data_IF_883361858912
#
_entry.id   IF_883361858912
#
_cell.length_a   1.000
_cell.length_b   1.000
_cell.length_c   1.000
_cell.angle_alpha   90.00
_cell.angle_beta   90.00
_cell.angle_gamma   90.00
#
_symmetry.space_group_name_H-M   'P 1'
#
loop_
_entity.id
_entity.type
_entity.pdbx_description
1 polymer ?
#
# COMPACT_ATOMS: atom_id res chain seq x y z
N UNK A 1 74.52 -13.02 -96.46
CA UNK A 1 75.82 -11.78 -96.32
C UNK A 1 75.34 -12.09 -94.71
N UNK A 2 76.16 -11.74 -93.76
CA UNK A 2 76.28 -11.49 -92.34
C UNK A 2 75.07 -11.80 -90.88
N UNK A 3 75.86 -12.79 -90.51
CA UNK A 3 75.71 -13.42 -89.12
C UNK A 3 76.02 -12.02 -88.02
N UNK A 4 74.66 -11.54 -87.23
CA UNK A 4 75.25 -10.84 -85.91
C UNK A 4 74.64 -11.33 -84.84
N UNK A 5 75.66 -11.90 -83.88
CA UNK A 5 75.65 -11.95 -82.91
C UNK A 5 75.40 -10.92 -81.87
N UNK A 6 73.63 -10.77 -81.34
CA UNK A 6 73.20 -10.03 -80.21
C UNK A 6 73.39 -10.56 -78.64
N UNK A 7 74.46 -10.07 -78.13
CA UNK A 7 74.69 -10.92 -76.92
C UNK A 7 73.58 -10.16 -75.70
N UNK A 8 73.22 -10.56 -74.91
CA UNK A 8 71.82 -10.65 -74.32
C UNK A 8 72.55 -10.25 -72.62
N UNK A 9 72.13 -8.49 -72.29
CA UNK A 9 72.69 -8.68 -70.99
C UNK A 9 71.28 -8.54 -69.99
N UNK A 10 71.10 -9.61 -69.44
CA UNK A 10 69.45 -9.66 -68.54
C UNK A 10 69.82 -8.71 -67.09
N UNK A 11 69.47 -7.65 -67.36
CA UNK A 11 69.84 -6.37 -65.93
C UNK A 11 68.49 -6.97 -65.46
N UNK A 12 68.55 -7.43 -64.36
CA UNK A 12 67.24 -7.85 -62.99
C UNK A 12 67.42 -6.56 -62.15
N UNK A 13 66.22 -6.61 -62.22
CA UNK A 13 65.79 -4.85 -61.90
C UNK A 13 64.91 -5.29 -60.52
N UNK A 14 65.25 -5.91 -59.04
CA UNK A 14 64.63 -6.10 -57.97
C UNK A 14 63.84 -4.66 -57.56
N UNK A 15 62.64 -4.73 -57.45
CA UNK A 15 61.79 -3.50 -57.39
C UNK A 15 61.48 -3.96 -55.96
N UNK A 16 62.10 -3.20 -54.79
CA UNK A 16 61.45 -2.99 -53.36
C UNK A 16 60.25 -2.40 -53.22
N UNK A 17 59.51 -3.18 -53.19
CA UNK A 17 57.73 -2.94 -52.94
C UNK A 17 58.19 -2.06 -50.91
N UNK A 18 58.98 -0.41 -50.83
CA UNK A 18 58.85 -0.20 -49.60
C UNK A 18 57.38 0.32 -49.63
N UNK A 19 56.63 -0.39 -48.69
CA UNK A 19 55.32 0.06 -48.08
C UNK A 19 55.84 1.70 -47.74
N UNK A 20 55.55 2.42 -48.22
CA UNK A 20 56.02 3.63 -47.12
C UNK A 20 54.48 4.40 -46.52
N UNK A 21 54.88 4.13 -45.26
CA UNK A 21 54.04 4.85 -44.74
C UNK A 21 54.04 6.27 -44.50
N UNK A 22 53.34 6.95 -44.88
CA UNK A 22 52.98 8.51 -44.93
C UNK A 22 52.49 8.70 -44.09
N UNK A 23 52.80 9.73 -43.02
CA UNK A 23 52.26 10.27 -42.19
C UNK A 23 52.46 12.17 -42.06
N UNK A 24 51.49 12.63 -42.09
CA UNK A 24 51.27 14.23 -42.24
C UNK A 24 50.58 14.56 -41.00
N UNK A 25 51.26 15.58 -40.32
CA UNK A 25 51.35 16.33 -39.36
C UNK A 25 50.61 17.46 -40.00
N UNK A 26 49.23 17.93 -39.77
CA UNK A 26 48.41 18.74 -39.60
C UNK A 26 48.80 19.89 -38.61
N UNK A 27 49.57 21.40 -39.41
CA UNK A 27 50.18 22.26 -38.82
C UNK A 27 48.69 22.80 -37.46
N UNK A 28 48.81 23.34 -36.33
CA UNK A 28 47.96 24.44 -36.06
C UNK A 28 46.77 25.58 -36.72
N UNK A 29 47.68 26.24 -37.83
CA UNK A 29 46.70 26.91 -39.18
C UNK A 29 46.68 26.45 -40.09
N UNK A 30 46.73 25.05 -40.35
CA UNK A 30 46.52 24.08 -41.06
C UNK A 30 45.19 23.45 -41.76
N UNK A 31 44.25 23.47 -40.80
CA UNK A 31 42.77 23.52 -40.72
C UNK A 31 41.99 24.81 -40.38
N UNK A 32 41.56 25.64 -42.02
CA UNK A 32 41.36 26.92 -41.46
C UNK A 32 39.35 26.60 -42.18
N UNK A 33 38.36 26.94 -41.50
CA UNK A 33 37.16 26.52 -42.00
C UNK A 33 36.70 28.18 -42.71
N UNK A 34 36.28 28.10 -44.12
CA UNK A 34 36.31 29.63 -44.83
C UNK A 34 35.00 30.19 -44.46
N UNK A 35 35.65 31.60 -43.96
CA UNK A 35 34.20 32.36 -43.36
C UNK A 35 33.87 33.44 -44.45
N UNK A 36 32.42 33.10 -44.54
CA UNK A 36 32.01 34.16 -45.66
C UNK A 36 30.50 34.80 -44.55
N UNK A 37 30.38 36.19 -45.27
CA UNK A 37 29.10 37.03 -45.36
C UNK A 37 28.33 36.94 -45.50
N UNK A 38 28.35 36.28 -46.61
CA UNK A 38 27.19 36.18 -48.37
C UNK A 38 27.37 34.56 -48.42
N UNK A 39 26.49 33.77 -48.84
CA UNK A 39 26.26 32.24 -48.55
C UNK A 39 27.42 31.91 -50.03
N UNK A 40 28.11 31.61 -50.27
CA UNK A 40 28.65 30.77 -51.78
C UNK A 40 27.87 29.82 -52.15
N UNK A 41 27.89 29.69 -53.36
CA UNK A 41 27.66 28.56 -53.97
C UNK A 41 27.31 27.62 -53.50
N UNK A 42 26.02 26.50 -53.82
CA UNK A 42 25.97 25.29 -52.71
C UNK A 42 25.34 24.79 -54.07
N UNK A 43 26.15 23.48 -54.78
CA UNK A 43 25.53 23.19 -56.02
C UNK A 43 26.15 21.17 -55.63
N UNK A 44 25.47 20.20 -56.55
CA UNK A 44 25.79 19.23 -56.52
C UNK A 44 27.51 18.56 -55.65
N UNK A 45 28.14 19.23 -56.60
CA UNK A 45 29.93 19.29 -56.50
C UNK A 45 30.38 19.89 -54.88
N UNK A 46 29.70 20.90 -54.09
CA UNK A 46 29.99 21.17 -53.27
C UNK A 46 29.13 20.51 -52.14
N UNK A 47 28.96 19.59 -52.30
CA UNK A 47 28.05 18.80 -50.94
C UNK A 47 29.10 18.36 -49.92
N UNK A 48 29.04 18.55 -48.86
CA UNK A 48 29.75 18.14 -47.58
C UNK A 48 31.06 19.14 -47.67
N UNK A 49 31.17 20.23 -47.74
CA UNK A 49 31.66 21.41 -48.12
C UNK A 49 31.70 22.29 -46.96
N UNK A 50 32.02 22.31 -45.85
CA UNK A 50 31.57 23.60 -44.64
C UNK A 50 31.89 25.02 -44.95
N UNK A 51 31.41 26.04 -44.48
CA UNK A 51 31.88 27.19 -43.90
C UNK A 51 30.90 28.11 -42.52
N UNK A 52 31.63 28.79 -42.29
CA UNK A 52 31.06 29.48 -40.90
C UNK A 52 30.64 30.50 -41.81
N UNK A 53 29.64 31.11 -41.35
CA UNK A 53 28.81 32.30 -41.92
C UNK A 53 28.88 33.15 -40.96
N UNK A 54 29.68 34.21 -41.09
CA UNK A 54 30.10 35.34 -40.03
C UNK A 54 28.39 36.56 -39.51
N UNK A 55 27.83 36.34 -40.53
CA UNK A 55 26.31 37.15 -39.98
C UNK A 55 25.45 36.29 -39.30
N UNK A 56 25.26 35.38 -39.57
CA UNK A 56 24.22 34.40 -38.51
C UNK A 56 25.21 33.83 -37.68
N UNK A 57 26.54 33.63 -37.39
CA UNK A 57 26.94 33.23 -36.35
C UNK A 57 27.11 31.32 -36.71
N UNK A 58 26.87 31.04 -37.71
CA UNK A 58 26.57 29.76 -37.80
C UNK A 58 27.75 28.79 -38.59
N UNK A 59 27.68 27.50 -38.12
CA UNK A 59 28.41 26.90 -39.15
C UNK A 59 27.52 26.58 -40.22
N UNK A 60 28.18 26.06 -41.47
CA UNK A 60 26.64 24.95 -42.09
C UNK A 60 27.34 24.16 -43.48
N UNK A 61 27.16 23.33 -43.61
CA UNK A 61 27.31 21.99 -44.31
C UNK A 61 26.40 22.47 -45.84
N UNK A 62 27.03 22.04 -47.16
CA UNK A 62 25.88 22.04 -48.20
C UNK A 62 25.42 20.70 -48.52
N UNK A 63 24.16 20.79 -48.65
CA UNK A 63 23.68 19.40 -49.16
C UNK A 63 23.93 18.82 -50.43
N UNK A 64 24.18 19.69 -51.23
CA UNK A 64 24.58 19.73 -52.44
C UNK A 64 23.34 20.48 -53.43
N UNK A 65 22.34 21.07 -52.54
CA UNK A 65 21.20 22.32 -53.08
C UNK A 65 20.95 23.57 -52.40
N UNK A 66 21.40 23.58 -51.20
CA UNK A 66 21.07 24.70 -50.11
C UNK A 66 22.11 24.57 -49.07
N UNK A 67 22.91 25.68 -48.60
CA UNK A 67 23.41 25.42 -46.96
C UNK A 67 22.41 25.13 -45.96
N UNK A 68 23.11 24.20 -44.90
CA UNK A 68 21.99 23.92 -43.64
C UNK A 68 22.87 24.10 -42.42
N UNK A 69 22.40 24.60 -41.33
CA UNK A 69 23.03 25.07 -40.29
C UNK A 69 23.58 23.81 -39.87
N UNK A 70 24.82 23.73 -39.21
CA UNK A 70 25.46 22.45 -38.28
C UNK A 70 24.36 22.71 -36.76
N UNK A 71 23.10 21.88 -36.68
CA UNK A 71 22.48 21.91 -36.24
C UNK A 71 22.90 21.32 -34.77
N UNK A 72 22.91 21.23 -33.29
CA UNK A 72 23.17 20.51 -32.24
C UNK A 72 21.96 19.75 -32.41
N UNK A 73 21.88 18.21 -32.12
CA UNK A 73 21.20 17.30 -31.58
C UNK A 73 20.10 17.80 -30.89
N UNK A 74 19.93 18.70 -29.76
CA UNK A 74 19.42 19.68 -28.92
C UNK A 74 18.51 20.64 -29.54
N UNK A 75 18.82 20.93 -30.55
CA UNK A 75 18.51 22.16 -31.21
C UNK A 75 17.81 21.60 -32.86
N UNK A 76 16.66 20.57 -32.54
CA UNK A 76 16.67 20.35 -34.47
C UNK A 76 15.99 21.68 -35.22
N UNK A 77 16.40 22.02 -35.71
CA UNK A 77 15.92 22.62 -36.96
C UNK A 77 14.68 22.62 -37.92
N UNK A 78 14.38 21.28 -37.57
CA UNK A 78 13.49 20.13 -38.57
C UNK A 78 12.30 19.86 -38.17
N UNK A 79 11.42 20.17 -38.84
CA UNK A 79 9.99 20.42 -38.91
C UNK A 79 9.76 18.64 -38.82
N UNK A 80 9.76 18.33 -37.83
CA UNK A 80 9.33 17.00 -36.95
C UNK A 80 8.69 17.73 -35.83
N UNK A 81 7.25 17.27 -35.31
CA UNK A 81 7.46 17.61 -33.92
C UNK A 81 7.73 17.36 -32.78
N UNK A 82 8.66 18.22 -32.53
CA UNK A 82 9.13 18.38 -31.04
C UNK A 82 9.66 16.96 -30.36
N UNK A 83 10.67 16.83 -31.65
CA UNK A 83 11.72 15.48 -30.88
C UNK A 83 12.58 15.70 -29.28
N UNK A 84 13.05 16.73 -29.44
CA UNK A 84 13.84 17.19 -28.13
C UNK A 84 14.51 19.10 -28.54
N UNK A 85 14.16 20.00 -27.54
CA UNK A 85 13.58 21.04 -27.41
C UNK A 85 14.70 21.57 -26.67
N UNK A 86 16.30 22.52 -26.75
CA UNK A 86 17.37 23.38 -25.80
C UNK A 86 16.83 24.52 -25.88
N UNK A 87 16.42 25.20 -24.52
CA UNK A 87 16.46 26.83 -25.04
C UNK A 87 16.91 27.28 -23.74
N UNK A 88 17.52 28.23 -23.16
CA UNK A 88 17.80 28.98 -22.17
C UNK A 88 18.32 28.39 -20.93
N UNK A 89 18.65 26.52 -21.32
CA UNK A 89 18.97 25.68 -19.66
C UNK A 89 17.80 24.83 -19.11
N UNK A 90 17.05 25.15 -20.22
CA UNK A 90 15.90 23.83 -20.62
C UNK A 90 16.07 23.08 -21.16
N UNK A 91 15.66 21.54 -20.91
CA UNK A 91 14.78 20.39 -22.32
C UNK A 91 13.84 20.22 -22.19
N UNK A 92 13.20 20.15 -23.21
CA UNK A 92 12.03 19.91 -23.43
C UNK A 92 11.47 18.64 -24.48
N UNK A 93 11.26 17.50 -24.19
CA UNK A 93 10.79 16.35 -25.03
C UNK A 93 9.90 16.07 -25.41
N UNK A 94 8.96 16.53 -26.62
CA UNK A 94 7.87 16.11 -27.14
C UNK A 94 6.88 17.89 -26.74
N UNK A 95 7.72 18.73 -26.41
CA UNK A 95 7.22 19.84 -26.12
C UNK A 95 8.29 21.32 -26.19
N UNK A 96 8.45 22.25 -26.68
CA UNK A 96 9.01 23.45 -26.93
C UNK A 96 8.76 24.54 -26.20
N UNK A 97 8.16 24.42 -25.03
CA UNK A 97 7.69 25.43 -23.58
C UNK A 97 8.03 24.64 -22.47
N UNK A 98 9.22 24.11 -22.55
CA UNK A 98 9.71 22.89 -20.93
C UNK A 98 9.12 24.17 -19.68
N UNK A 99 8.46 24.29 -18.93
CA UNK A 99 8.05 24.69 -17.54
C UNK A 99 9.23 24.27 -16.08
N UNK A 100 9.96 22.91 -16.50
CA UNK A 100 10.92 22.73 -15.37
C UNK A 100 12.20 22.64 -16.26
N UNK A 101 13.34 22.39 -15.73
CA UNK A 101 15.04 21.88 -16.05
C UNK A 101 14.88 20.94 -17.03
N UNK A 102 13.94 19.86 -16.87
CA UNK A 102 13.27 18.80 -18.04
C UNK A 102 11.98 18.72 -18.15
N UNK A 103 11.42 19.14 -18.58
CA UNK A 103 10.08 18.58 -19.14
C UNK A 103 9.81 17.88 -20.43
N UNK A 104 8.73 16.24 -20.17
CA UNK A 104 8.70 15.22 -21.28
C UNK A 104 7.45 15.64 -21.34
N UNK A 105 6.75 16.38 -22.33
CA UNK A 105 5.43 16.10 -22.44
C UNK A 105 5.31 14.03 -23.05
N UNK A 106 5.20 13.24 -22.80
CA UNK A 106 4.84 11.63 -22.52
C UNK A 106 5.52 10.90 -21.66
N UNK A 107 5.84 9.73 -22.01
CA UNK A 107 6.25 8.65 -20.46
C UNK A 107 8.17 8.54 -20.75
N UNK A 108 8.49 8.90 -19.54
CA UNK A 108 9.94 8.76 -19.27
C UNK A 108 10.41 7.20 -18.91
N UNK A 109 11.27 6.61 -19.19
CA UNK A 109 11.32 5.06 -19.29
C UNK A 109 13.53 5.12 -18.14
N UNK A 110 13.04 5.28 -17.16
CA UNK A 110 14.43 4.78 -16.86
C UNK A 110 14.60 3.19 -16.56
N UNK A 111 15.94 2.90 -17.02
CA UNK A 111 16.56 1.20 -16.50
C UNK A 111 17.48 1.07 -15.24
N UNK A 112 17.48 2.55 -14.66
CA UNK A 112 18.36 2.91 -13.31
C UNK A 112 17.07 3.32 -12.49
N UNK A 113 18.16 3.44 -11.33
CA UNK A 113 17.31 4.13 -10.18
C UNK A 113 17.18 5.32 -10.39
N UNK A 114 16.09 6.13 -9.95
CA UNK A 114 15.85 7.75 -9.87
C UNK A 114 15.97 8.13 -8.12
N UNK A 115 17.57 8.72 -8.37
CA UNK A 115 17.76 9.42 -6.78
C UNK A 115 17.01 10.91 -6.99
N UNK A 116 15.27 11.21 -6.62
CA UNK A 116 14.98 12.71 -6.20
C UNK A 116 14.89 12.70 -4.74
N UNK A 117 15.26 13.88 -4.17
CA UNK A 117 14.75 14.53 -2.63
C UNK A 117 12.86 14.37 -2.47
N UNK A 118 12.01 14.63 -3.43
CA UNK A 118 10.90 14.83 -3.85
C UNK A 118 10.40 13.86 -4.77
N UNK A 119 9.39 13.39 -5.18
CA UNK A 119 8.44 12.51 -6.39
C UNK A 119 7.63 12.97 -5.85
N UNK A 120 6.50 13.84 -6.70
CA UNK A 120 5.25 13.86 -6.98
C UNK A 120 4.12 13.23 -8.22
N UNK A 121 3.09 12.45 -8.07
CA UNK A 121 2.47 11.89 -8.48
C UNK A 121 1.18 12.79 -8.95
N UNK A 122 1.07 13.37 -9.99
CA UNK A 122 -0.33 14.19 -9.85
C UNK A 122 0.03 15.59 -9.01
N UNK A 123 0.91 16.04 -8.68
CA UNK A 123 1.76 17.14 -7.84
C UNK A 123 3.03 17.74 -7.95
N UNK A 124 2.63 19.07 -8.04
CA UNK A 124 3.74 20.11 -8.73
C UNK A 124 4.63 19.94 -6.92
N UNK A 125 4.15 19.95 -6.27
CA UNK A 125 3.97 20.97 -5.06
C UNK A 125 4.21 19.55 -3.63
N UNK A 126 5.14 18.54 -3.76
CA UNK A 126 4.94 17.51 -3.10
C UNK A 126 5.80 17.97 -1.34
N UNK A 127 4.53 17.74 -0.28
CA UNK A 127 4.81 18.09 0.56
C UNK A 127 5.98 17.05 1.43
N UNK A 128 5.72 15.58 0.90
CA UNK A 128 6.76 14.43 1.79
C UNK A 128 7.58 14.29 0.38
N UNK A 129 8.65 12.96 0.40
CA UNK A 129 9.71 12.63 -0.09
C UNK A 129 8.64 11.91 -1.27
N UNK A 130 7.36 11.02 -1.47
CA UNK A 130 6.33 10.51 -2.23
C UNK A 130 4.57 10.93 -1.64
N UNK A 131 4.69 11.74 -2.89
CA UNK A 131 3.63 12.12 -2.62
C UNK A 131 2.44 11.89 -3.82
N UNK A 132 1.23 11.44 -3.80
CA UNK A 132 0.25 10.99 -4.61
C UNK A 132 -1.13 11.76 -5.02
N UNK A 133 -1.49 12.18 -5.38
CA UNK A 133 -2.57 13.72 -5.83
C UNK A 133 -3.64 12.53 -6.59
N UNK A 134 -4.62 12.39 -5.99
CA UNK A 134 -5.63 11.57 -6.53
C UNK A 134 -5.45 10.46 -6.95
N UNK A 135 -4.37 9.41 -6.97
CA UNK A 135 -4.17 7.92 -7.51
C UNK A 135 -3.42 7.23 -5.85
N UNK A 136 -3.61 6.05 -6.70
CA UNK A 136 -3.35 4.81 -6.26
C UNK A 136 -1.80 4.43 -6.18
N UNK A 137 -0.99 4.01 -4.68
CA UNK A 137 -0.17 3.34 -5.09
C UNK A 137 0.05 1.52 -5.25
N UNK A 138 -0.06 1.09 -6.99
CA UNK A 138 -0.11 -0.39 -6.68
C UNK A 138 0.99 -1.39 -6.95
N UNK A 139 0.82 -2.35 -6.29
CA UNK A 139 2.12 -3.62 -6.51
C UNK A 139 1.30 -4.90 -7.00
N UNK A 140 2.20 -4.97 -7.70
CA UNK A 140 1.67 -6.11 -9.00
C UNK A 140 2.60 -7.18 -8.64
N UNK A 141 2.34 -8.83 -9.67
CA UNK A 141 2.98 -9.41 -9.39
C UNK A 141 3.28 -9.82 -10.98
N UNK A 142 3.65 -10.27 -11.79
CA UNK A 142 3.60 -11.00 -13.08
C UNK A 142 3.17 -12.50 -13.13
N UNK A 143 3.83 -12.94 -11.86
CA UNK A 143 3.07 -14.53 -11.23
C UNK A 143 1.87 -14.28 -11.04
N UNK A 144 1.14 -13.44 -10.20
CA UNK A 144 0.00 -13.52 -9.37
C UNK A 144 -1.03 -12.49 -10.51
N UNK A 145 -2.17 -12.77 -10.57
CA UNK A 145 -3.01 -11.80 -10.68
C UNK A 145 -3.73 -10.88 -10.48
N UNK A 146 -3.39 -11.01 -8.78
CA UNK A 146 -3.84 -9.65 -8.39
C UNK A 146 -3.22 -8.48 -8.14
N UNK A 147 -3.83 -7.37 -8.14
CA UNK A 147 -2.98 -6.31 -7.67
C UNK A 147 -3.66 -5.54 -6.43
N UNK A 148 -2.71 -5.37 -5.83
CA UNK A 148 -2.24 -5.05 -4.00
C UNK A 148 -2.67 -3.19 -4.53
N UNK A 149 -3.36 -2.76 -3.65
CA UNK A 149 -3.35 -0.70 -4.24
C UNK A 149 -3.23 -0.63 -2.54
N UNK A 150 -2.45 0.55 -1.98
CA UNK A 150 -2.94 1.75 -1.17
C UNK A 150 -3.35 2.52 -2.00
N UNK A 151 -5.20 2.83 -1.74
CA UNK A 151 -6.07 3.96 -2.23
C UNK A 151 -6.60 4.38 -1.61
N UNK A 152 -6.72 5.85 -1.69
CA UNK A 152 -7.84 6.79 -0.87
C UNK A 152 -8.97 7.25 -2.20
N UNK A 153 -10.18 7.00 -1.19
CA UNK A 153 -11.49 6.92 -2.35
C UNK A 153 -12.17 8.65 -1.32
N UNK A 154 -12.80 9.32 -2.28
CA UNK A 154 -13.31 10.38 -1.82
C UNK A 154 -14.81 10.30 -1.50
N UNK A 155 -15.22 9.20 -1.98
CA UNK A 155 -16.91 8.87 -1.75
C UNK A 155 -17.20 7.69 -0.58
N UNK A 156 -15.98 7.44 0.31
CA UNK A 156 -15.54 6.97 1.16
C UNK A 156 -15.16 7.69 2.04
N UNK A 157 -14.47 8.55 1.88
CA UNK A 157 -13.76 9.15 2.87
C UNK A 157 -12.63 8.43 3.29
N UNK A 158 -11.97 7.64 2.80
CA UNK A 158 -11.15 6.28 3.36
C UNK A 158 -10.11 6.14 2.75
N UNK A 159 -9.15 6.06 3.48
CA UNK A 159 -7.55 5.73 3.23
C UNK A 159 -7.95 3.58 3.13
N UNK A 160 -7.74 3.06 2.05
CA UNK A 160 -7.83 1.49 2.51
C UNK A 160 -6.50 0.99 1.50
N UNK A 161 -6.47 -0.76 1.87
CA UNK A 161 -5.60 -1.65 1.11
C UNK A 161 -6.53 -2.28 0.37
N UNK A 162 -6.52 -2.47 -0.81
CA UNK A 162 -7.39 -3.23 -1.49
C UNK A 162 -6.31 -4.52 -2.39
N UNK A 163 -7.06 -5.67 -2.79
CA UNK A 163 -6.56 -6.84 -3.51
C UNK A 163 -7.58 -6.86 -4.74
N UNK A 164 -7.28 -6.85 -5.63
CA UNK A 164 -8.32 -6.55 -7.00
C UNK A 164 -9.68 -5.75 -7.00
N UNK A 165 -9.45 -3.97 -6.41
CA UNK A 165 -10.64 -3.60 -5.94
C UNK A 165 -11.53 -3.84 -4.73
N UNK A 166 -11.34 -5.33 -4.13
CA UNK A 166 -11.60 -5.22 -2.91
C UNK A 166 -11.17 -5.22 -1.16
N UNK A 167 -11.78 -4.35 -0.99
CA UNK A 167 -11.11 -3.81 0.57
C UNK A 167 -10.60 -4.80 1.16
N UNK A 168 -9.34 -4.87 1.55
CA UNK A 168 -9.26 -6.15 2.62
C UNK A 168 -9.24 -5.48 4.29
N UNK A 169 -9.06 -4.24 4.42
CA UNK A 169 -8.82 -3.17 5.76
C UNK A 169 -8.89 -1.58 4.96
N UNK A 170 -9.75 -0.92 6.12
CA UNK A 170 -9.78 -0.31 5.95
C UNK A 170 -9.70 1.11 6.80
N UNK A 171 -9.02 2.10 6.84
CA UNK A 171 -8.84 3.52 7.16
C UNK A 171 -10.08 4.76 6.99
N UNK A 172 -11.01 4.76 8.18
CA UNK A 172 -11.66 6.00 7.92
C UNK A 172 -10.97 7.06 8.21
N UNK A 173 -11.28 7.97 7.38
CA UNK A 173 -10.98 9.39 8.23
C UNK A 173 -11.95 9.67 9.68
N UNK A 174 -11.21 10.48 10.80
CA UNK A 174 -10.72 9.98 11.93
C UNK A 174 -10.66 9.11 13.00
N UNK A 175 -9.67 7.89 11.94
CA UNK A 175 -8.82 6.96 12.60
C UNK A 175 -10.17 5.43 13.24
N UNK A 176 -11.17 5.54 12.35
CA UNK A 176 -11.53 4.09 12.84
C UNK A 176 -10.94 2.95 11.84
N UNK A 177 -10.74 2.24 12.32
CA UNK A 177 -10.23 0.33 11.16
C UNK A 177 -11.10 -0.53 11.31
N UNK A 178 -11.52 -1.12 10.06
CA UNK A 178 -12.16 -2.36 9.60
C UNK A 178 -10.74 -3.37 8.51
N UNK A 179 -10.78 -3.85 9.78
CA UNK A 179 -10.39 -5.30 8.69
C UNK A 179 -11.75 -6.13 7.88
N UNK A 180 -11.61 -6.18 6.58
CA UNK A 180 -12.84 -6.41 6.10
C UNK A 180 -12.90 -5.24 4.82
N UNK A 181 -14.42 -5.29 4.48
CA UNK A 181 -14.67 -4.70 3.51
C UNK A 181 -15.98 -3.35 3.59
N UNK A 182 -16.18 -3.62 4.94
CA UNK A 182 -17.44 -2.57 5.60
C UNK A 182 -16.68 -1.47 6.38
N UNK A 183 -17.80 -0.44 6.17
CA UNK A 183 -17.33 0.87 7.29
C UNK A 183 -16.94 0.56 8.24
N UNK A 184 -15.66 1.39 9.15
CA UNK A 184 -15.41 1.41 10.38
C UNK A 184 -16.96 1.63 11.49
N UNK A 185 -17.30 0.62 12.08
CA UNK A 185 -18.43 1.14 13.34
C UNK A 185 -17.83 1.31 14.47
N UNK A 186 -16.54 0.77 14.55
CA UNK A 186 -16.20 1.09 16.20
C UNK A 186 -14.66 1.66 15.76
N UNK A 187 -13.70 1.42 16.66
CA UNK A 187 -12.43 1.94 16.46
C UNK A 187 -11.27 1.03 15.84
N UNK A 188 -11.73 -0.17 16.43
CA UNK A 188 -11.43 -1.52 15.54
C UNK A 188 -12.66 -2.29 15.27
N UNK A 189 -13.09 -2.60 13.87
CA UNK A 189 -13.99 -3.64 13.37
C UNK A 189 -13.36 -4.58 12.72
N UNK A 190 -13.95 -5.87 13.05
CA UNK A 190 -13.31 -7.42 12.15
C UNK A 190 -14.44 -8.28 12.01
N UNK A 191 -14.45 -7.71 10.44
CA UNK A 191 -15.46 -8.41 9.69
C UNK A 191 -15.08 -10.11 9.25
N UNK A 192 -15.64 -10.76 10.76
CA UNK A 192 -15.35 -12.09 10.91
C UNK A 192 -14.89 -12.49 12.32
N UNK A 193 -14.02 -13.20 12.35
CA UNK A 193 -13.12 -14.37 13.51
C UNK A 193 -11.70 -13.97 13.76
N UNK A 194 -11.87 -13.16 14.79
CA UNK A 194 -9.96 -12.88 15.26
C UNK A 194 -9.41 -14.27 16.04
N UNK A 195 -8.24 -14.40 14.97
CA UNK A 195 -7.38 -15.76 16.22
C UNK A 195 -6.12 -14.68 16.48
N UNK A 196 -6.70 -14.90 17.82
CA UNK A 196 -5.28 -14.47 19.21
C UNK A 196 -4.58 -15.32 19.66
N UNK A 197 -2.73 -15.33 19.24
CA UNK A 197 -2.69 -17.03 19.80
C UNK A 197 -1.95 -16.50 21.16
N UNK A 198 -2.35 -15.42 21.96
CA UNK A 198 -1.89 -14.87 23.29
C UNK A 198 -3.62 -14.15 23.94
N UNK A 199 -3.26 -14.09 25.12
CA UNK A 199 -4.40 -13.39 25.99
C UNK A 199 -5.25 -12.11 25.21
N UNK A 200 -6.37 -12.01 25.11
CA UNK A 200 -7.06 -11.15 24.83
C UNK A 200 -7.63 -9.90 26.02
N UNK A 201 -6.92 -8.79 26.04
CA UNK A 201 -6.86 -7.88 27.16
C UNK A 201 -7.81 -6.60 26.58
N UNK A 202 -8.87 -6.94 27.35
CA UNK A 202 -10.08 -5.38 26.77
C UNK A 202 -10.20 -4.60 28.34
N UNK A 203 -10.12 -3.87 28.51
CA UNK A 203 -9.58 -2.30 29.41
C UNK A 203 -11.35 -2.36 29.62
N UNK A 204 -11.30 -1.67 31.01
CA UNK A 204 -12.32 -1.40 31.44
C UNK A 204 -13.19 -2.97 32.00
N UNK A 205 -12.23 -4.06 32.36
CA UNK A 205 -13.02 -5.00 32.98
C UNK A 205 -14.32 -5.95 32.13
N UNK A 206 -13.95 -5.68 30.81
CA UNK A 206 -15.61 -6.10 29.95
C UNK A 206 -14.46 -7.59 29.70
N UNK A 207 -14.48 -8.79 30.04
CA UNK A 207 -14.24 -9.76 29.92
C UNK A 207 -14.66 -10.84 28.85
N UNK A 208 -14.56 -11.72 28.13
CA UNK A 208 -14.96 -12.48 26.56
C UNK A 208 -15.38 -13.92 27.18
N UNK A 209 -17.23 -14.16 27.48
CA UNK A 209 -16.86 -15.50 26.68
C UNK A 209 -17.09 -15.85 25.92
N UNK A 210 -16.17 -17.30 25.76
CA UNK A 210 -16.27 -17.45 24.48
C UNK A 210 -16.84 -18.73 24.18
N UNK A 211 -17.75 -18.30 23.31
CA UNK A 211 -19.15 -19.16 23.10
C UNK A 211 -18.48 -20.00 21.43
N UNK A 212 -19.24 -21.08 21.05
CA UNK A 212 -19.11 -21.93 20.01
C UNK A 212 -19.93 -21.68 19.27
N UNK A 213 -20.81 -20.84 19.66
CA UNK A 213 -22.03 -20.12 18.60
C UNK A 213 -21.81 -19.06 18.01
N UNK A 214 -21.79 -18.07 17.08
CA UNK A 214 -21.66 -16.88 16.58
C UNK A 214 -21.97 -15.84 17.29
N UNK A 215 -23.16 -15.72 18.46
CA UNK A 215 -23.75 -15.21 19.72
C UNK A 215 -23.01 -14.83 21.02
N UNK A 216 -22.01 -13.61 21.04
CA UNK A 216 -21.34 -13.30 22.56
C UNK A 216 -21.91 -13.65 23.65
N UNK A 217 -21.80 -14.70 24.91
CA UNK A 217 -22.10 -14.57 25.88
C UNK A 217 -21.79 -13.62 26.78
N UNK A 218 -22.55 -12.87 28.06
CA UNK A 218 -22.61 -12.37 29.09
C UNK A 218 -22.09 -13.55 30.35
N UNK A 219 -21.11 -12.89 30.77
CA UNK A 219 -21.10 -13.74 32.69
C UNK A 219 -21.68 -12.63 33.28
N UNK A 220 -22.64 -13.05 34.03
CA UNK A 220 -23.16 -12.07 35.31
C UNK A 220 -23.06 -12.74 36.72
N UNK A 221 -22.77 -12.36 37.85
CA UNK A 221 -23.04 -12.97 38.61
C UNK A 221 -23.80 -11.74 39.46
N UNK A 222 -25.36 -13.11 40.12
CA UNK A 222 -26.28 -12.15 41.16
C UNK A 222 -26.38 -12.79 42.46
N UNK A 223 -26.96 -12.52 43.29
CA UNK A 223 -27.47 -13.37 44.70
C UNK A 223 -28.44 -14.04 44.67
N UNK A 224 -28.92 -15.06 45.45
CA UNK A 224 -29.90 -15.45 46.27
C UNK A 224 -30.04 -14.95 47.64
N UNK A 225 -30.68 -14.16 47.82
CA UNK A 225 -30.91 -13.82 49.46
C UNK A 225 -32.31 -14.25 49.98
N UNK A 226 -31.86 -15.41 50.99
CA UNK A 226 -33.40 -15.89 51.64
C UNK A 226 -33.77 -14.81 52.94
N UNK A 227 -33.10 -13.90 53.22
CA UNK A 227 -33.61 -12.91 54.37
C UNK A 227 -33.58 -13.37 55.51
N UNK A 228 -33.98 -12.92 56.15
CA UNK A 228 -33.96 -13.15 58.15
C UNK A 228 -34.26 -14.27 58.34
N UNK A 229 -35.45 -15.02 58.38
CA UNK A 229 -36.09 -16.42 58.30
C UNK A 229 -35.88 -16.79 57.01
N UNK A 230 -35.72 -18.26 56.39
CA UNK A 230 -36.49 -19.05 55.60
C UNK A 230 -36.63 -20.31 56.08
N UNK A 231 -37.90 -20.50 56.18
CA UNK A 231 -38.01 -22.18 56.78
C UNK A 231 -38.82 -23.04 55.17
N UNK A 232 -38.36 -24.33 55.70
CA UNK A 232 -38.29 -25.26 54.52
C UNK A 232 -38.89 -26.35 55.17
N UNK A 233 -40.45 -26.04 55.30
CA UNK A 233 -40.92 -26.77 55.82
C UNK A 233 -40.50 -28.91 55.50
N UNK A 234 -40.93 -29.74 56.99
CA UNK A 234 -40.68 -31.38 56.30
C UNK A 234 -41.33 -31.19 54.98
N UNK A 235 -40.64 -32.77 54.09
CA UNK A 235 -41.22 -32.79 52.83
C UNK A 235 -41.65 -31.92 52.22
N UNK A 236 -41.55 -30.62 52.13
CA UNK A 236 -42.36 -29.24 51.12
C UNK A 236 -40.64 -28.83 50.53
N UNK A 237 -41.33 -27.80 49.66
CA UNK A 237 -40.13 -27.01 48.88
C UNK A 237 -40.20 -25.32 49.24
N UNK A 238 -39.19 -24.67 49.07
CA UNK A 238 -39.64 -23.00 49.44
C UNK A 238 -38.62 -22.45 47.88
N UNK A 239 -39.15 -21.43 47.71
CA UNK A 239 -38.39 -20.48 46.20
C UNK A 239 -37.96 -19.15 46.98
N UNK A 240 -36.80 -18.79 46.81
CA UNK A 240 -35.90 -17.25 46.84
C UNK A 240 -35.67 -16.95 45.56
N UNK A 241 -35.26 -15.82 44.72
CA UNK A 241 -35.68 -15.28 43.44
C UNK A 241 -33.81 -14.46 43.68
N UNK A 242 -33.21 -14.63 42.73
CA UNK A 242 -31.74 -13.90 42.23
C UNK A 242 -32.59 -12.78 41.27
N UNK A 243 -32.17 -11.14 41.22
CA UNK A 243 -32.90 -10.07 39.92
C UNK A 243 -31.21 -10.62 38.92
N UNK A 244 -31.73 -10.36 37.97
CA UNK A 244 -31.05 -10.62 36.60
C UNK A 244 -31.08 -9.33 35.72
N UNK A 245 -32.31 -7.97 36.46
CA UNK A 245 -32.20 -7.10 35.48
C UNK A 245 -30.85 -6.08 34.91
N UNK A 246 -30.09 -6.06 36.15
CA UNK A 246 -28.98 -5.31 35.62
C UNK A 246 -28.26 -6.25 34.38
N UNK A 247 -28.41 -7.71 34.42
CA UNK A 247 -27.70 -8.24 33.41
C UNK A 247 -28.03 -8.07 31.85
N UNK A 248 -29.21 -7.73 31.65
CA UNK A 248 -29.89 -7.03 30.03
C UNK A 248 -29.47 -8.07 29.38
N UNK A 249 -29.93 -9.47 29.77
CA UNK A 249 -29.90 -10.97 28.96
C UNK A 249 -31.23 -10.80 27.96
N UNK A 250 -31.11 -11.10 26.61
CA UNK A 250 -31.98 -11.06 25.64
C UNK A 250 -32.53 -12.41 25.20
N UNK A 251 -31.87 -13.55 26.25
CA UNK A 251 -32.46 -14.79 26.20
C UNK A 251 -32.28 -15.52 27.66
N UNK A 252 -33.36 -16.11 28.13
CA UNK A 252 -33.40 -17.06 29.39
C UNK A 252 -31.43 -17.40 29.63
N UNK A 253 -30.95 -17.46 30.38
CA UNK A 253 -29.84 -17.53 30.37
C UNK A 253 -29.19 -19.04 30.66
N UNK A 254 -28.18 -19.66 30.87
CA UNK A 254 -28.16 -20.60 31.70
C UNK A 254 -27.42 -20.42 33.24
N UNK A 255 -28.36 -20.64 34.44
CA UNK A 255 -27.87 -20.35 35.90
C UNK A 255 -27.77 -21.64 36.27
N UNK A 256 -26.06 -20.89 37.30
CA UNK A 256 -26.67 -22.24 38.45
C UNK A 256 -26.01 -21.88 40.13
N UNK A 257 -26.40 -22.04 40.92
CA UNK A 257 -26.55 -21.30 41.75
C UNK A 257 -24.80 -21.78 42.91
N UNK A 258 -23.90 -20.73 42.75
CA UNK A 258 -22.85 -20.95 43.65
C UNK A 258 -22.44 -21.15 45.27
N UNK A 259 -21.80 -20.70 45.52
CA UNK A 259 -21.35 -20.52 46.76
C UNK A 259 -21.96 -20.14 47.85
N UNK A 260 -22.07 -20.55 49.04
CA UNK A 260 -22.45 -19.05 49.82
C UNK A 260 -21.94 -18.54 50.57
N UNK A 261 -22.28 -17.39 50.66
CA UNK A 261 -21.54 -16.19 50.73
C UNK A 261 -22.14 -15.38 52.49
N UNK A 262 -22.98 -15.96 53.36
CA UNK A 262 -23.01 -15.64 54.47
C UNK A 262 -24.31 -16.51 55.12
N UNK A 263 -24.97 -16.18 56.31
CA UNK A 263 -25.82 -16.83 56.96
C UNK A 263 -25.48 -18.29 57.56
N UNK A 264 -26.50 -18.56 58.13
CA UNK A 264 -26.79 -19.61 59.65
C UNK A 264 -27.64 -20.98 59.18
N UNK A 265 -27.31 -21.70 59.36
CA UNK A 265 -28.57 -22.97 59.13
C UNK A 265 -27.94 -24.36 58.45
N UNK A 266 -28.66 -25.21 58.68
CA UNK A 266 -28.67 -26.52 57.99
C UNK A 266 -28.87 -26.98 55.98
N UNK A 267 -28.24 -25.48 55.56
CA UNK A 267 -28.78 -25.97 54.54
C UNK A 267 -27.99 -26.92 53.98
N UNK A 268 -26.83 -27.71 53.68
CA UNK A 268 -26.49 -28.96 53.28
C UNK A 268 -27.61 -30.03 53.65
N UNK A 269 -28.58 -30.05 54.67
CA UNK A 269 -29.79 -31.29 54.46
C UNK A 269 -30.25 -30.79 53.43
N UNK A 270 -30.71 -29.90 52.40
CA UNK A 270 -31.79 -29.24 51.30
C UNK A 270 -31.09 -29.96 50.00
N UNK A 271 -31.92 -29.91 49.13
CA UNK A 271 -31.63 -30.21 47.91
C UNK A 271 -32.24 -28.66 47.19
N UNK A 272 -30.87 -28.25 46.46
CA UNK A 272 -31.31 -26.69 45.94
C UNK A 272 -31.24 -26.87 44.51
N UNK A 273 -31.33 -26.25 43.90
CA UNK A 273 -31.77 -25.83 42.06
C UNK A 273 -32.13 -24.96 41.66
N UNK A 274 -31.76 -24.27 40.69
CA UNK A 274 -32.82 -23.33 39.46
C UNK A 274 -33.65 -24.59 38.89
N UNK A 275 -35.26 -23.78 39.35
CA UNK A 275 -36.44 -24.01 38.75
C UNK A 275 -36.47 -23.30 37.74
N UNK A 276 -36.73 -21.92 37.17
CA UNK A 276 -36.89 -21.33 36.71
C UNK A 276 -36.17 -20.12 36.11
N UNK A 277 -35.78 -19.77 34.94
CA UNK A 277 -34.95 -18.36 34.72
C UNK A 277 -35.54 -17.95 33.47
N UNK A 278 -35.55 -16.58 33.61
CA UNK A 278 -36.15 -15.66 32.52
C UNK A 278 -35.21 -14.75 32.13
N UNK A 279 -35.02 -13.65 31.33
CA UNK A 279 -34.45 -12.97 31.19
C UNK A 279 -33.82 -11.67 32.05
N UNK A 280 -34.88 -11.73 33.30
CA UNK A 280 -34.98 -10.76 34.39
C UNK A 280 -34.57 -11.66 35.73
N UNK A 281 -34.89 -12.81 35.82
CA UNK A 281 -35.17 -13.90 37.03
C UNK A 281 -34.78 -14.50 37.45
N UNK A 282 -33.80 -15.42 38.14
CA UNK A 282 -34.12 -16.75 38.24
C UNK A 282 -34.35 -16.87 39.65
N UNK A 283 -35.12 -18.00 39.85
CA UNK A 283 -36.49 -18.37 40.65
C UNK A 283 -35.32 -19.78 41.43
N UNK A 284 -34.58 -19.94 42.41
CA UNK A 284 -33.84 -21.35 43.34
C UNK A 284 -34.69 -21.54 44.19
N UNK A 285 -35.01 -23.08 43.72
CA UNK A 285 -36.13 -23.67 44.85
C UNK A 285 -35.21 -24.64 45.65
N UNK A 286 -35.32 -24.37 46.93
CA UNK A 286 -34.99 -25.21 48.18
C UNK A 286 -36.06 -26.37 48.49
N UNK A 287 -35.82 -27.77 48.57
CA UNK A 287 -36.39 -28.97 48.84
C UNK A 287 -35.78 -29.34 50.37
N UNK A 288 -36.84 -29.70 51.39
CA UNK A 288 -36.53 -30.31 52.41
C UNK A 288 -36.73 -31.75 52.27
N UNK A 289 -35.85 -32.75 52.17
CA UNK A 289 -36.37 -34.01 52.47
C UNK A 289 -36.14 -34.60 53.64
N UNK A 290 -35.64 -33.95 54.26
CA UNK A 290 -35.95 -34.55 56.12
C UNK A 290 -37.22 -34.18 56.59
N UNK A 291 -37.35 -35.27 57.68
CA UNK A 291 -38.96 -35.09 58.72
C UNK A 291 -38.80 -34.53 59.70
N UNK A 292 -38.30 -33.44 59.46
CA UNK A 292 -38.07 -31.90 60.58
C UNK A 292 -37.51 -30.43 59.67
N UNK A 293 -38.78 -29.82 59.84
CA UNK A 293 -38.42 -28.24 59.04
C UNK A 293 -36.95 -27.83 59.54
N UNK A 294 -36.49 -27.34 58.35
CA UNK A 294 -35.70 -26.79 58.57
C UNK A 294 -35.42 -25.02 58.18
N UNK A 295 -34.74 -24.15 59.58
CA UNK A 295 -34.75 -23.19 59.06
C UNK A 295 -33.44 -22.31 58.60
N UNK A 296 -33.51 -20.88 57.89
CA UNK A 296 -32.06 -20.72 57.72
C UNK A 296 -32.52 -19.22 58.15
N UNK A 297 -31.10 -18.76 58.39
CA UNK A 297 -31.03 -17.62 59.15
C UNK A 297 -29.55 -16.55 57.98
N UNK A 298 -30.54 -15.94 57.41
CA UNK A 298 -29.45 -14.39 56.91
C UNK A 298 -28.90 -15.18 55.77
N UNK A 299 -29.05 -16.12 55.25
CA UNK A 299 -28.42 -16.66 54.14
C UNK A 299 -28.45 -16.18 52.56
N UNK A 300 -27.47 -16.47 52.03
CA UNK A 300 -27.34 -15.98 50.57
C UNK A 300 -26.10 -16.41 49.67
N UNK A 301 -26.27 -17.11 48.76
CA UNK A 301 -25.88 -17.88 47.87
C UNK A 301 -25.17 -16.91 46.70
N UNK A 302 -24.56 -17.14 45.99
CA UNK A 302 -24.03 -16.33 44.74
C UNK A 302 -24.64 -17.64 43.59
N UNK A 303 -25.12 -16.61 42.85
CA UNK A 303 -25.41 -17.23 41.08
C UNK A 303 -24.65 -16.84 40.18
N UNK A 304 -24.28 -17.74 38.88
CA UNK A 304 -23.30 -17.78 38.46
C UNK A 304 -24.34 -17.88 37.08
N UNK A 305 -24.60 -16.45 36.08
CA UNK A 305 -25.58 -16.85 34.86
C UNK A 305 -24.43 -16.21 33.83
N UNK A 306 -24.82 -17.28 32.41
CA UNK A 306 -23.92 -17.01 31.65
C UNK A 306 -24.97 -17.15 30.29
N UNK A 307 -25.74 -16.16 29.64
CA UNK A 307 -26.45 -16.34 28.47
C UNK A 307 -26.31 -14.71 27.70
N UNK A 308 -26.95 -14.68 26.34
CA UNK A 308 -27.03 -13.97 25.30
C UNK A 308 -27.73 -12.20 25.55
#
# INVERSE_FOLDING_TARGET
MKTIYLTLISLSFFVTFSSQAQYGTILPDGFIIPKSATPPGCTVSDKGKIYYNSTTNNLLFCDGSAWKPASSQWSTPFSQPDDIYFNAGYVGINTTIPQYSLDVNGTGRFTGDIYAEKLGIGTLTPSSALEVLDGDIAITSTADVKTWKLDYTDESNSLALRENGTARMVFANGGNITIGSGAPTAKLTVEGNGSFSGDLTVNGGKGIVRSTTSTQLKYHTASVSLGTTFAVTNGGCATANASLTAAGFTTAPTVTVGNLTGGTGDFGKLVINVQSTTTTQAVVRFCNPTTSSITLTGMTFNVLCIGQ
#
